data_IF_000496016758
#
_entry.id   IF_000496016758
#
_cell.length_a   1.000
_cell.length_b   1.000
_cell.length_c   1.000
_cell.angle_alpha   90.00
_cell.angle_beta   90.00
_cell.angle_gamma   90.00
#
_symmetry.space_group_name_H-M   'P 1'
#
loop_
_entity.id
_entity.type
_entity.pdbx_description
1 polymer ?
#
# COMPACT_ATOMS: atom_id res chain seq x y z
N UNK A 1 -1.99 30.98 -15.52
CA UNK A 1 -1.84 32.14 -15.17
C UNK A 1 -1.48 32.53 -16.17
N UNK A 2 -0.97 34.26 -16.43
CA UNK A 2 0.14 34.63 -17.23
C UNK A 2 1.40 34.36 -16.82
N UNK A 3 2.26 34.67 -17.31
CA UNK A 3 3.75 34.54 -16.70
C UNK A 3 4.21 35.23 -16.02
N UNK A 4 4.62 35.12 -14.59
CA UNK A 4 4.90 35.63 -13.32
C UNK A 4 6.15 36.86 -14.13
N UNK A 5 5.71 38.37 -13.42
CA UNK A 5 7.23 38.89 -13.54
C UNK A 5 8.64 38.18 -12.71
N UNK A 6 9.46 38.40 -13.57
CA UNK A 6 10.73 38.17 -13.33
C UNK A 6 11.20 38.15 -11.54
N UNK A 7 11.31 38.97 -11.04
CA UNK A 7 11.23 39.01 -9.74
C UNK A 7 10.41 37.88 -8.86
N UNK A 8 9.05 37.81 -8.99
CA UNK A 8 8.31 36.77 -8.11
C UNK A 8 8.49 35.13 -9.12
N UNK A 9 9.28 35.59 -10.17
CA UNK A 9 9.87 33.71 -11.08
C UNK A 9 11.31 33.81 -9.67
N UNK A 10 12.05 34.24 -9.76
CA UNK A 10 12.98 34.00 -9.17
C UNK A 10 13.03 33.49 -8.12
N UNK A 11 12.11 34.60 -7.18
CA UNK A 11 11.34 34.41 -5.76
C UNK A 11 11.15 32.69 -5.51
N UNK A 12 10.16 32.39 -6.54
CA UNK A 12 9.50 31.15 -6.71
C UNK A 12 10.91 29.88 -6.66
N UNK A 13 11.46 30.36 -8.06
CA UNK A 13 13.06 29.58 -8.21
C UNK A 13 13.76 29.10 -6.56
N UNK A 14 13.68 30.41 -6.03
CA UNK A 14 14.56 30.35 -5.04
C UNK A 14 13.93 29.44 -3.58
N UNK A 15 12.72 29.49 -3.57
CA UNK A 15 11.64 28.58 -2.90
C UNK A 15 12.24 27.07 -2.99
N UNK A 16 11.89 26.91 -4.24
CA UNK A 16 12.38 25.34 -4.76
C UNK A 16 13.71 25.03 -4.89
N UNK A 17 14.63 25.76 -5.01
CA UNK A 17 15.72 25.48 -4.47
C UNK A 17 16.26 25.72 -3.14
N UNK A 18 16.07 25.91 -1.99
CA UNK A 18 15.85 25.99 -1.11
C UNK A 18 15.36 24.56 -0.43
N UNK A 19 14.59 23.91 -1.12
CA UNK A 19 13.72 22.60 -0.67
C UNK A 19 11.88 23.24 -0.64
N UNK A 20 11.05 24.09 -0.52
CA UNK A 20 10.56 24.36 -0.04
C UNK A 20 9.39 23.49 -0.59
N UNK A 21 8.25 22.83 -0.32
CA UNK A 21 7.38 21.75 -1.52
C UNK A 21 6.28 23.07 -1.62
N UNK A 22 5.53 21.99 -2.74
CA UNK A 22 4.70 22.84 -3.54
C UNK A 22 3.23 23.14 -2.19
N UNK A 23 3.17 22.21 -1.44
CA UNK A 23 2.29 22.15 0.14
C UNK A 23 3.00 23.34 0.61
N UNK A 24 3.86 23.55 0.83
CA UNK A 24 4.38 24.32 1.90
C UNK A 24 4.45 26.31 1.69
N UNK A 25 4.25 25.98 -0.25
CA UNK A 25 4.31 27.45 -0.75
C UNK A 25 3.06 27.57 -0.52
N UNK A 26 1.99 26.84 -0.65
CA UNK A 26 0.56 26.83 -1.32
C UNK A 26 0.12 27.18 0.14
N UNK A 27 0.18 26.74 1.60
CA UNK A 27 -0.31 27.53 2.61
C UNK A 27 0.84 28.92 3.28
N UNK A 28 1.41 29.21 2.67
CA UNK A 28 1.99 30.55 2.79
C UNK A 28 1.72 31.18 1.56
N UNK A 29 0.90 31.36 0.46
CA UNK A 29 0.39 31.78 -0.48
C UNK A 29 -0.99 32.00 -0.30
N UNK A 30 -1.66 31.00 0.17
CA UNK A 30 -2.91 31.18 0.89
C UNK A 30 -3.82 30.55 -0.34
N UNK A 31 -3.46 29.66 -1.80
CA UNK A 31 -3.60 29.07 -2.76
C UNK A 31 -3.67 27.77 -2.83
N UNK A 32 -4.06 26.44 -3.42
CA UNK A 32 -3.86 24.93 -3.41
C UNK A 32 -1.99 24.56 -4.08
N UNK A 33 -2.22 23.57 -3.49
CA UNK A 33 -1.01 22.67 -3.84
C UNK A 33 -0.83 23.17 -5.56
N UNK A 34 -1.92 22.48 -6.22
CA UNK A 34 -2.42 22.57 -7.85
C UNK A 34 -2.11 23.86 -8.18
N UNK A 35 -2.48 24.63 -7.88
CA UNK A 35 -1.87 26.18 -8.36
C UNK A 35 -0.59 26.74 -8.16
N UNK A 36 -0.07 26.20 -7.53
CA UNK A 36 1.76 26.54 -7.48
C UNK A 36 2.33 25.28 -7.97
N UNK A 37 2.06 24.37 -8.29
CA UNK A 37 2.34 23.09 -8.88
C UNK A 37 2.27 24.10 -10.48
N UNK A 38 1.10 24.42 -11.18
CA UNK A 38 0.80 25.27 -12.23
C UNK A 38 1.66 26.58 -12.10
N UNK A 39 1.83 27.45 -11.30
CA UNK A 39 2.46 28.85 -11.76
C UNK A 39 3.85 28.05 -11.74
N UNK A 40 4.20 27.10 -11.04
CA UNK A 40 6.07 26.68 -11.14
C UNK A 40 6.26 25.80 -12.67
N UNK A 41 5.41 25.34 -12.99
CA UNK A 41 5.58 24.45 -14.59
C UNK A 41 5.55 25.67 -15.51
N UNK A 42 4.59 26.78 -15.58
CA UNK A 42 4.16 27.87 -16.48
C UNK A 42 5.61 28.92 -16.19
N UNK A 43 6.26 29.12 -14.99
CA UNK A 43 7.23 29.64 -15.84
C UNK A 43 8.90 29.08 -15.74
N UNK A 44 8.73 27.87 -15.85
CA UNK A 44 9.84 26.67 -16.36
C UNK A 44 10.60 26.36 -14.93
N UNK A 45 10.13 26.46 -13.53
CA UNK A 45 10.86 26.14 -12.88
C UNK A 45 10.56 24.59 -12.40
N UNK A 46 11.35 24.00 -12.95
CA UNK A 46 11.10 22.98 -13.04
C UNK A 46 12.54 22.19 -12.30
N UNK A 47 12.50 20.87 -11.50
CA UNK A 47 13.49 20.23 -10.95
C UNK A 47 14.51 19.30 -12.42
N UNK A 48 15.47 19.15 -12.14
CA UNK A 48 16.40 18.48 -12.84
C UNK A 48 17.20 17.12 -12.11
N UNK A 49 17.27 16.27 -12.64
CA UNK A 49 17.74 14.96 -11.52
C UNK A 49 19.58 14.68 -12.15
N UNK A 50 20.15 14.51 -10.68
CA UNK A 50 21.69 14.40 -10.94
C UNK A 50 22.01 13.01 -10.91
N UNK A 51 23.03 12.62 -11.02
CA UNK A 51 22.96 11.64 -10.54
C UNK A 51 24.32 10.96 -9.09
N UNK A 52 24.35 10.14 -8.23
CA UNK A 52 25.46 9.98 -7.46
C UNK A 52 26.16 9.34 -7.81
N UNK A 53 27.49 9.61 -8.10
CA UNK A 53 28.72 9.37 -8.80
C UNK A 53 29.82 9.32 -8.12
N UNK A 54 29.92 9.02 -6.18
CA UNK A 54 30.76 9.06 -5.52
C UNK A 54 32.13 9.96 -5.63
N UNK A 55 32.64 10.80 -6.45
CA UNK A 55 33.47 11.49 -7.29
C UNK A 55 33.05 12.88 -7.27
N UNK A 56 32.09 13.28 -7.53
CA UNK A 56 31.75 14.97 -7.30
C UNK A 56 31.85 15.32 -8.71
N UNK A 57 31.54 14.51 -9.65
CA UNK A 57 31.56 15.11 -10.87
C UNK A 57 33.18 14.57 -11.86
N UNK A 58 33.80 14.18 -10.98
CA UNK A 58 35.35 13.63 -11.22
C UNK A 58 35.42 12.91 -12.40
N UNK A 59 35.00 11.69 -12.49
CA UNK A 59 34.39 10.54 -13.32
C UNK A 59 33.07 10.54 -13.78
N UNK A 60 32.46 10.12 -15.32
CA UNK A 60 31.52 9.55 -15.09
C UNK A 60 31.17 8.15 -14.72
N UNK A 61 29.78 8.59 -13.95
CA UNK A 61 29.36 7.54 -13.20
C UNK A 61 28.70 6.89 -14.54
N UNK A 62 28.34 5.59 -14.24
CA UNK A 62 27.63 4.35 -15.06
C UNK A 62 26.15 3.82 -14.50
N UNK A 63 26.34 4.48 -12.69
CA UNK A 63 25.09 3.66 -12.07
C UNK A 63 23.90 4.53 -11.72
N UNK A 64 22.81 4.45 -12.45
CA UNK A 64 21.40 5.02 -12.63
C UNK A 64 20.93 5.77 -11.13
N UNK A 65 21.41 6.35 -10.29
CA UNK A 65 21.01 6.56 -9.34
C UNK A 65 20.87 8.26 -8.75
N UNK A 66 19.41 8.64 -9.12
CA UNK A 66 19.04 10.07 -9.16
C UNK A 66 18.54 10.16 -7.97
N UNK A 67 19.08 11.51 -7.98
CA UNK A 67 18.10 12.71 -7.33
C UNK A 67 17.85 14.19 -7.45
N UNK A 68 16.34 14.57 -7.09
CA UNK A 68 15.93 15.82 -8.12
C UNK A 68 16.48 17.17 -7.22
N UNK A 69 16.62 18.38 -7.99
CA UNK A 69 17.37 19.35 -7.42
C UNK A 69 17.19 20.55 -8.29
N UNK A 70 16.77 21.85 -7.70
CA UNK A 70 16.70 22.88 -8.81
C UNK A 70 18.08 23.13 -8.61
N UNK A 71 19.00 23.68 -9.59
CA UNK A 71 20.34 23.60 -10.28
C UNK A 71 19.81 25.19 -10.60
N UNK A 72 21.16 25.89 -10.40
CA UNK A 72 21.46 27.28 -11.19
C UNK A 72 21.81 26.79 -12.64
N UNK A 73 21.38 27.59 -13.53
CA UNK A 73 21.84 26.95 -14.96
C UNK A 73 23.53 27.16 -14.93
N UNK A 74 23.97 26.17 -15.69
CA UNK A 74 25.64 26.58 -16.56
C UNK A 74 25.58 27.23 -17.80
N UNK A 75 26.19 28.09 -17.41
CA UNK A 75 26.01 28.68 -18.64
C UNK A 75 27.32 27.95 -19.76
N UNK A 76 27.20 26.91 -21.00
CA UNK A 76 28.14 26.87 -21.71
C UNK A 76 27.68 27.23 -22.92
N UNK A 77 29.25 27.55 -23.75
CA UNK A 77 28.69 28.60 -25.24
C UNK A 77 28.38 27.10 -26.27
N UNK A 78 27.66 27.16 -26.78
CA UNK A 78 27.20 26.68 -28.07
C UNK A 78 28.30 26.92 -29.15
N UNK A 79 28.38 25.80 -30.20
CA UNK A 79 29.53 25.88 -31.51
C UNK A 79 28.75 27.18 -32.29
N UNK A 80 27.45 28.23 -32.02
CA UNK A 80 27.71 29.28 -32.72
C UNK A 80 27.80 29.95 -31.85
N UNK A 81 29.06 29.87 -31.03
CA UNK A 81 29.74 30.91 -29.98
C UNK A 81 28.39 31.77 -29.01
N UNK A 82 27.03 31.29 -28.92
CA UNK A 82 25.68 32.08 -27.83
C UNK A 82 26.14 31.07 -26.64
N UNK A 83 25.44 32.25 -25.32
CA UNK A 83 25.72 31.53 -24.24
C UNK A 83 24.27 30.63 -23.95
N UNK A 84 24.85 28.73 -23.97
CA UNK A 84 23.23 27.89 -23.58
C UNK A 84 23.28 27.90 -22.50
N UNK A 85 22.14 27.96 -21.77
CA UNK A 85 22.11 27.76 -20.26
C UNK A 85 21.27 26.34 -20.58
N UNK A 86 22.40 25.56 -20.08
CA UNK A 86 21.73 24.31 -19.63
C UNK A 86 21.33 23.84 -18.29
N UNK A 87 20.23 23.60 -18.40
CA UNK A 87 19.41 22.96 -17.13
C UNK A 87 19.07 21.25 -17.61
N UNK A 88 20.39 20.45 -18.05
CA UNK A 88 20.23 18.98 -18.06
C UNK A 88 19.77 18.35 -17.29
N UNK A 89 18.62 17.49 -16.89
CA UNK A 89 18.99 16.17 -16.12
C UNK A 89 19.94 15.08 -16.70
N UNK A 90 20.73 14.41 -16.17
CA UNK A 90 21.50 13.46 -16.32
C UNK A 90 20.74 12.23 -16.71
N UNK A 91 19.46 11.97 -16.66
CA UNK A 91 18.60 10.75 -16.92
C UNK A 91 18.95 9.98 -17.76
N UNK A 92 19.57 8.86 -18.31
CA UNK A 92 20.10 7.97 -19.44
C UNK A 92 18.54 7.29 -19.32
N UNK A 93 17.58 6.83 -20.40
CA UNK A 93 16.83 6.31 -20.75
C UNK A 93 17.24 5.45 -22.48
N UNK A 94 16.72 4.63 -22.33
CA UNK A 94 16.44 3.32 -23.60
C UNK A 94 15.50 3.56 -24.20
N UNK A 95 15.38 3.11 -25.47
CA UNK A 95 13.80 2.84 -25.94
C UNK A 95 12.92 2.05 -25.36
N UNK A 96 13.39 1.18 -24.11
CA UNK A 96 12.38 0.21 -23.70
C UNK A 96 11.51 0.78 -23.34
N UNK A 97 9.85 0.22 -22.98
CA UNK A 97 9.39 0.78 -22.61
C UNK A 97 9.37 0.80 -20.77
N UNK A 98 9.32 1.90 -20.35
CA UNK A 98 9.30 1.97 -18.91
C UNK A 98 7.93 1.92 -18.00
N UNK A 99 8.04 0.89 -16.99
CA UNK A 99 7.46 0.72 -15.88
C UNK A 99 8.02 1.46 -14.32
N UNK A 100 7.10 2.17 -13.93
CA UNK A 100 7.53 3.04 -12.42
C UNK A 100 7.23 2.01 -11.28
N UNK A 101 7.40 1.73 -10.54
CA UNK A 101 7.27 1.23 -8.61
C UNK A 101 7.41 2.22 -7.91
N UNK A 102 6.33 2.52 -7.13
CA UNK A 102 6.36 3.18 -6.25
C UNK A 102 6.71 2.52 -4.97
N UNK A 103 7.47 2.74 -4.06
CA UNK A 103 8.03 2.10 -2.89
C UNK A 103 7.21 2.39 -1.93
N UNK A 104 7.46 2.10 -0.28
CA UNK A 104 6.79 2.72 0.81
C UNK A 104 7.21 3.74 1.98
N UNK A 105 8.40 4.44 1.20
CA UNK A 105 9.42 4.85 2.23
C UNK A 105 9.72 4.31 3.28
N UNK A 106 9.94 5.06 4.92
CA UNK A 106 10.84 4.61 5.95
C UNK A 106 9.85 4.05 6.65
N UNK A 107 10.08 2.81 7.03
CA UNK A 107 9.65 1.59 7.69
C UNK A 107 9.19 1.98 8.80
N UNK A 108 7.97 1.35 9.36
CA UNK A 108 7.28 1.65 10.18
C UNK A 108 5.87 0.28 10.49
N UNK A 109 5.71 0.45 12.12
CA UNK A 109 4.82 -0.53 12.41
C UNK A 109 3.57 -0.87 11.13
N UNK A 110 3.55 -1.72 10.91
CA UNK A 110 2.38 -2.35 9.97
C UNK A 110 3.08 -1.94 8.16
N UNK A 111 4.30 -1.59 8.03
CA UNK A 111 4.49 -0.75 6.69
C UNK A 111 5.82 -1.45 7.20
N UNK A 112 6.39 -2.55 6.59
CA UNK A 112 7.59 -3.26 6.86
C UNK A 112 8.24 -3.50 5.33
N UNK A 113 9.14 -4.26 5.84
CA UNK A 113 9.96 -4.81 4.30
C UNK A 113 9.65 -5.50 3.82
N UNK A 114 8.26 -6.66 4.25
CA UNK A 114 7.25 -7.09 3.43
C UNK A 114 6.95 -6.30 2.13
N UNK A 115 6.56 -4.71 1.48
CA UNK A 115 6.25 -4.14 1.18
C UNK A 115 7.70 -4.14 -0.01
N UNK A 116 8.89 -3.70 0.17
CA UNK A 116 10.12 -3.74 -0.02
C UNK A 116 10.22 -4.49 -0.77
N UNK A 117 10.15 -6.08 -0.44
CA UNK A 117 10.10 -7.29 -1.26
C UNK A 117 9.30 -7.44 -2.24
N UNK A 118 8.02 -6.73 -1.90
CA UNK A 118 7.24 -6.77 -3.19
C UNK A 118 7.54 -6.19 -4.82
N UNK A 119 8.20 -4.78 -4.48
CA UNK A 119 8.64 -3.75 -5.22
C UNK A 119 10.10 -4.48 -5.75
N UNK A 120 10.99 -4.93 -5.08
CA UNK A 120 11.89 -5.44 -5.73
C UNK A 120 11.28 -6.73 -6.93
N UNK A 121 10.40 -7.82 -6.34
CA UNK A 121 10.54 -8.66 -6.66
C UNK A 121 9.18 -8.17 -8.25
N UNK A 122 8.76 -6.71 -8.29
CA UNK A 122 8.03 -6.30 -9.67
C UNK A 122 9.36 -6.01 -10.40
N UNK A 123 10.39 -5.05 -10.02
CA UNK A 123 10.83 -4.58 -10.78
C UNK A 123 12.05 -6.01 -11.24
N UNK A 124 12.17 -6.67 -10.16
CA UNK A 124 13.06 -8.36 -11.14
C UNK A 124 12.54 -8.59 -12.51
N UNK A 125 10.96 -9.09 -12.18
CA UNK A 125 9.88 -9.72 -13.03
C UNK A 125 9.57 -8.80 -14.47
N UNK A 126 9.50 -7.51 -14.27
CA UNK A 126 9.14 -6.32 -15.21
C UNK A 126 10.92 -6.58 -16.33
N UNK A 127 11.79 -6.38 -15.42
CA UNK A 127 13.21 -6.00 -16.11
C UNK A 127 13.21 -7.64 -17.34
N UNK A 128 13.39 -8.76 -16.63
CA UNK A 128 13.01 -9.95 -17.28
C UNK A 128 11.80 -10.29 -18.16
N UNK A 129 10.99 -9.60 -18.37
CA UNK A 129 9.99 -9.20 -19.17
C UNK A 129 10.15 -8.02 -20.30
N UNK A 130 11.81 -7.28 -20.59
CA UNK A 130 12.20 -6.46 -21.27
C UNK A 130 11.62 -4.72 -21.26
N UNK A 131 11.38 -4.47 -20.40
CA UNK A 131 10.87 -3.15 -19.63
C UNK A 131 11.68 -2.54 -18.86
N UNK A 132 11.85 -1.06 -18.89
CA UNK A 132 12.77 -0.57 -18.57
C UNK A 132 12.29 -0.23 -16.84
N UNK A 133 13.14 -0.49 -15.50
CA UNK A 133 11.96 -0.37 -14.25
C UNK A 133 12.50 0.49 -13.78
N UNK A 134 11.88 1.59 -12.92
CA UNK A 134 12.28 2.89 -12.81
C UNK A 134 11.78 2.61 -10.99
N UNK A 135 12.47 2.33 -10.05
CA UNK A 135 12.02 2.72 -8.76
C UNK A 135 12.11 3.65 -8.15
N UNK A 136 10.69 4.80 -7.49
CA UNK A 136 11.24 5.40 -6.64
C UNK A 136 10.78 5.35 -5.13
N UNK A 137 11.62 5.52 -4.25
CA UNK A 137 11.76 5.00 -2.78
C UNK A 137 12.71 6.25 -2.13
N UNK A 138 12.56 6.32 -0.60
CA UNK A 138 13.64 7.08 -0.30
C UNK A 138 13.58 6.47 1.19
N UNK A 139 13.73 5.09 1.58
CA UNK A 139 14.29 4.18 2.75
C UNK A 139 15.85 3.65 2.40
N UNK A 140 16.54 4.12 2.87
CA UNK A 140 17.96 3.72 2.96
C UNK A 140 18.64 2.66 3.31
N UNK A 141 17.39 1.70 4.46
CA UNK A 141 17.61 0.53 4.82
C UNK A 141 17.47 -0.64 3.71
N UNK A 142 16.61 -0.46 2.75
CA UNK A 142 15.95 -1.35 1.90
C UNK A 142 16.76 -1.67 0.91
N UNK A 143 16.35 -3.33 -0.11
CA UNK A 143 16.88 -3.14 -1.10
C UNK A 143 16.72 -3.21 -2.32
N UNK A 144 15.14 -2.25 -2.11
CA UNK A 144 15.19 -1.23 -4.01
C UNK A 144 15.26 -0.30 -3.87
N UNK A 145 16.55 0.37 -2.71
CA UNK A 145 17.20 1.91 -3.12
C UNK A 145 18.19 0.93 -3.33
N UNK A 146 18.80 -0.09 -3.39
CA UNK A 146 20.41 -0.50 -4.13
C UNK A 146 19.73 -0.49 -5.63
N UNK A 147 21.27 0.34 -6.31
CA UNK A 147 21.28 0.81 -8.02
C UNK A 147 21.12 -0.81 -8.61
N UNK A 148 21.27 -1.83 -7.71
CA UNK A 148 21.29 -3.03 -8.80
C UNK A 148 19.56 -3.68 -9.03
N UNK A 149 18.90 -2.84 -8.31
CA UNK A 149 17.50 -3.39 -7.78
C UNK A 149 17.15 -3.09 -8.89
N UNK A 150 16.80 -1.66 -9.90
CA UNK A 150 15.81 -1.05 -11.12
C UNK A 150 16.94 -0.89 -12.21
N UNK A 151 16.24 -0.90 -13.24
CA UNK A 151 17.16 -0.13 -14.17
C UNK A 151 17.29 1.38 -14.42
N UNK A 152 16.74 2.22 -13.14
CA UNK A 152 16.79 3.95 -12.73
C UNK A 152 16.29 3.90 -11.24
N UNK A 153 16.76 4.08 -10.39
CA UNK A 153 16.19 4.68 -8.97
C UNK A 153 16.37 6.08 -8.60
N UNK A 154 15.30 6.60 -7.98
CA UNK A 154 14.70 7.85 -8.00
C UNK A 154 14.86 7.87 -6.17
N UNK A 155 16.18 8.16 -5.50
CA UNK A 155 16.14 8.47 -4.81
C UNK A 155 15.27 9.38 -3.65
N UNK A 156 13.63 9.70 -4.24
CA UNK A 156 13.05 10.87 -3.83
C UNK A 156 11.87 10.65 -2.86
N UNK A 157 11.52 11.59 -2.09
CA UNK A 157 10.33 11.58 -0.98
C UNK A 157 8.60 11.40 -2.12
N UNK A 158 8.26 9.85 -1.26
CA UNK A 158 6.94 9.62 -2.21
C UNK A 158 5.83 10.65 -1.80
N UNK A 159 6.16 12.00 -2.78
CA UNK A 159 5.16 13.10 -2.51
C UNK A 159 4.44 12.75 -3.66
N UNK A 160 2.92 13.45 -4.12
CA UNK A 160 2.38 13.78 -5.44
C UNK A 160 3.36 14.59 -6.36
N UNK A 161 3.87 15.64 -5.80
CA UNK A 161 4.55 16.36 -6.86
C UNK A 161 6.25 15.55 -7.09
N UNK A 162 6.94 14.96 -5.92
CA UNK A 162 8.07 14.74 -6.69
C UNK A 162 7.61 13.47 -7.64
N UNK A 163 6.47 12.41 -7.82
CA UNK A 163 6.26 11.41 -8.42
C UNK A 163 6.02 12.36 -9.70
N UNK A 164 5.14 12.79 -9.34
CA UNK A 164 4.87 13.85 -10.91
C UNK A 164 5.98 14.48 -11.65
N UNK A 165 6.61 14.66 -10.91
CA UNK A 165 7.72 15.32 -11.74
C UNK A 165 9.21 14.23 -12.09
N UNK A 166 8.77 12.90 -11.96
CA UNK A 166 9.07 11.70 -12.25
C UNK A 166 8.45 11.41 -13.39
N UNK A 167 7.35 11.04 -13.07
CA UNK A 167 6.55 10.75 -14.17
C UNK A 167 6.65 11.63 -15.61
N UNK A 168 6.68 13.35 -15.24
CA UNK A 168 6.39 13.36 -16.60
C UNK A 168 7.97 13.74 -17.34
N UNK A 169 9.05 13.48 -16.55
CA UNK A 169 10.35 13.12 -17.19
C UNK A 169 10.28 11.59 -18.24
N UNK A 170 10.01 10.95 -17.01
CA UNK A 170 10.25 9.14 -17.40
C UNK A 170 9.57 8.85 -18.80
N UNK A 171 7.89 9.17 -18.28
CA UNK A 171 6.96 8.87 -19.74
C UNK A 171 6.58 7.32 -19.02
N UNK A 172 6.68 6.81 -17.79
CA UNK A 172 6.15 5.68 -17.74
C UNK A 172 4.67 5.42 -18.96
N UNK A 173 4.70 4.19 -19.43
CA UNK A 173 3.84 3.12 -19.76
C UNK A 173 2.80 2.53 -18.75
N UNK A 174 3.41 2.56 -17.25
CA UNK A 174 2.48 2.01 -16.39
C UNK A 174 3.62 2.63 -15.16
N UNK A 175 2.22 2.65 -13.91
CA UNK A 175 2.89 2.64 -12.54
C UNK A 175 2.14 1.89 -11.93
N UNK A 176 2.95 1.21 -10.62
CA UNK A 176 2.68 0.46 -9.93
C UNK A 176 2.44 1.00 -8.53
N UNK A 177 1.39 1.62 -7.90
CA UNK A 177 0.93 2.07 -6.63
C UNK A 177 0.43 0.85 -5.41
N UNK A 178 0.23 -0.44 -5.74
CA UNK A 178 -0.15 -1.61 -5.19
C UNK A 178 0.71 -2.14 -4.02
N UNK A 179 1.85 -1.95 -4.45
CA UNK A 179 3.30 -3.24 -3.80
C UNK A 179 4.27 -2.40 -2.62
N UNK A 180 3.80 -1.00 -2.24
CA UNK A 180 4.67 -0.09 -1.53
C UNK A 180 4.32 0.31 -0.47
N UNK A 181 3.07 -0.74 0.04
CA UNK A 181 1.80 -0.37 1.35
C UNK A 181 1.18 0.89 1.14
N UNK A 182 1.03 1.89 2.07
CA UNK A 182 -0.44 2.95 1.70
C UNK A 182 0.48 3.76 0.93
N UNK A 183 1.72 4.28 1.32
CA UNK A 183 2.53 5.57 0.85
C UNK A 183 1.90 6.21 -0.13
N UNK A 184 2.33 4.85 -1.32
CA UNK A 184 1.73 5.23 -2.72
C UNK A 184 0.05 4.80 -2.89
N UNK A 185 -0.86 4.06 -2.17
CA UNK A 185 -2.09 4.14 -2.62
C UNK A 185 -2.86 5.71 -1.89
N UNK A 186 -2.46 5.96 -1.23
CA UNK A 186 -2.84 7.29 -0.58
C UNK A 186 -2.65 8.40 -1.80
N UNK A 187 -1.18 8.05 -2.79
CA UNK A 187 -1.32 8.73 -3.81
C UNK A 187 -2.13 8.26 -5.26
N UNK A 188 -2.66 7.32 -5.20
CA UNK A 188 -3.22 6.71 -6.44
C UNK A 188 -4.04 7.20 -7.18
N UNK A 189 -5.08 7.67 -6.26
CA UNK A 189 -6.43 8.82 -6.94
C UNK A 189 -5.93 9.91 -7.90
N UNK A 190 -5.05 10.58 -7.01
CA UNK A 190 -4.46 11.59 -7.10
C UNK A 190 -3.84 12.03 -8.39
N UNK A 191 -2.67 10.56 -8.43
CA UNK A 191 -1.94 10.14 -9.65
C UNK A 191 -2.43 10.06 -10.49
N UNK A 192 -3.87 9.45 -11.04
CA UNK A 192 -4.47 9.21 -12.21
C UNK A 192 -5.27 10.24 -12.63
N UNK A 193 -5.58 10.84 -11.38
CA UNK A 193 -6.49 12.41 -12.54
C UNK A 193 -5.87 13.61 -13.02
N UNK A 194 -4.61 12.97 -12.08
CA UNK A 194 -3.36 14.28 -13.17
C UNK A 194 -2.47 13.22 -14.33
N UNK A 195 -3.30 12.32 -14.58
CA UNK A 195 -2.86 11.32 -15.70
C UNK A 195 -1.90 10.56 -15.67
N UNK A 196 -1.17 10.09 -14.48
CA UNK A 196 -0.36 8.98 -14.10
C UNK A 196 -1.04 7.30 -15.19
N UNK A 197 0.04 6.53 -15.75
CA UNK A 197 -0.86 5.33 -16.15
C UNK A 197 -0.47 4.13 -15.03
N UNK A 198 -1.69 4.59 -13.64
CA UNK A 198 -1.72 3.67 -13.45
C UNK A 198 -2.08 2.38 -13.96
N UNK A 199 -1.05 1.37 -13.60
CA UNK A 199 -2.04 -0.28 -14.30
C UNK A 199 -1.97 -1.22 -13.25
N UNK A 200 -2.80 -2.67 -13.31
CA UNK A 200 -3.43 -3.40 -12.29
C UNK A 200 -4.69 -2.96 -11.77
N UNK A 201 -4.94 -3.02 -10.44
CA UNK A 201 -5.88 -3.15 -10.07
C UNK A 201 -6.11 -1.21 -9.89
N UNK A 202 -7.51 -0.66 -10.20
CA UNK A 202 -7.64 0.97 -10.56
C UNK A 202 -7.40 1.38 -8.87
N UNK A 203 -7.48 2.45 -9.14
CA UNK A 203 -7.61 3.33 -7.53
C UNK A 203 -9.29 3.40 -7.24
N UNK A 204 -10.11 3.19 -7.92
CA UNK A 204 -11.66 3.50 -8.09
C UNK A 204 -11.85 2.15 -6.94
N UNK A 205 -11.61 1.10 -7.36
CA UNK A 205 -11.54 -0.14 -7.03
C UNK A 205 -10.97 -0.92 -5.41
N UNK A 206 -9.52 0.05 -5.69
CA UNK A 206 -9.43 -0.03 -4.21
C UNK A 206 -10.34 0.81 -2.81
N UNK A 207 -10.37 1.99 -3.77
CA UNK A 207 -11.38 3.41 -2.76
C UNK A 207 -12.62 2.28 -2.32
N UNK A 208 -13.06 1.59 -3.34
CA UNK A 208 -14.68 0.90 -3.02
C UNK A 208 -14.40 -0.06 -1.80
N UNK A 209 -12.96 -0.63 -1.37
CA UNK A 209 -12.90 -1.23 -0.35
C UNK A 209 -12.76 -0.83 0.96
N UNK A 210 -12.37 0.53 0.58
CA UNK A 210 -12.37 1.45 1.83
C UNK A 210 -13.48 2.24 2.22
N UNK A 211 -14.69 2.28 1.31
CA UNK A 211 -15.78 2.47 1.87
C UNK A 211 -16.79 1.55 2.01
N UNK A 212 -17.35 2.01 3.33
CA UNK A 212 -17.45 0.47 4.38
C UNK A 212 -19.20 0.78 3.66
N UNK A 213 -19.84 1.94 2.81
CA UNK A 213 -21.77 1.52 2.55
C UNK A 213 -21.20 0.98 1.59
N UNK A 214 -20.68 1.08 0.41
CA UNK A 214 -20.20 1.00 -0.57
C UNK A 214 -19.71 -0.96 -1.16
N UNK A 215 -18.51 -1.06 -0.08
CA UNK A 215 -18.24 -2.04 0.43
C UNK A 215 -19.14 -3.29 0.63
N UNK A 216 -20.25 -2.86 1.87
CA UNK A 216 -21.12 -3.59 2.15
C UNK A 216 -22.47 -4.11 1.23
N UNK A 217 -22.72 -3.02 0.69
CA UNK A 217 -23.86 -3.48 -0.96
C UNK A 217 -23.17 -4.30 -1.63
N UNK A 218 -22.34 -4.34 -1.86
CA UNK A 218 -20.80 -5.29 -2.77
C UNK A 218 -20.62 -6.48 -2.37
N UNK A 219 -20.62 -6.94 -1.15
CA UNK A 219 -20.66 -7.79 -0.29
C UNK A 219 -22.48 -8.29 -0.40
N UNK A 220 -23.61 -7.93 -0.43
CA UNK A 220 -24.93 -8.29 -0.25
C UNK A 220 -25.10 -8.59 -1.39
N UNK A 221 -24.00 -8.10 -2.42
CA UNK A 221 -24.89 -8.50 -4.11
C UNK A 221 -24.25 -10.11 -4.49
N UNK A 222 -23.00 -10.19 -3.34
CA UNK A 222 -22.33 -11.16 -4.08
C UNK A 222 -22.60 -12.56 -2.90
N UNK A 223 -23.61 -11.79 -1.39
CA UNK A 223 -24.23 -13.22 -1.10
C UNK A 223 -22.81 -13.37 0.20
N UNK A 224 -22.49 -12.33 0.25
CA UNK A 224 -21.29 -12.65 1.04
C UNK A 224 -21.24 -12.05 2.55
N UNK A 225 -21.43 -12.94 3.74
CA UNK A 225 -21.71 -12.53 4.95
C UNK A 225 -20.42 -11.34 5.44
N UNK A 226 -20.71 -10.44 6.15
CA UNK A 226 -20.32 -9.68 7.15
C UNK A 226 -20.58 -9.57 8.54
N UNK A 227 -19.94 -8.83 9.35
CA UNK A 227 -20.21 -9.07 10.77
C UNK A 227 -21.09 -7.52 10.67
N UNK A 228 -22.18 -8.10 11.57
CA UNK A 228 -23.04 -6.74 11.55
C UNK A 228 -22.33 -5.35 11.85
N UNK A 229 -22.98 -3.59 11.71
CA UNK A 229 -21.83 -3.34 11.95
C UNK A 229 -22.94 -1.65 11.61
N UNK A 230 -22.08 -0.74 12.01
CA UNK A 230 -22.78 0.89 11.69
C UNK A 230 -21.37 1.48 11.95
N UNK A 231 -21.89 3.02 11.34
CA UNK A 231 -21.25 4.16 11.45
C UNK A 231 -21.77 5.37 12.65
N UNK A 232 -20.98 6.00 13.17
CA UNK A 232 -21.24 6.77 14.22
C UNK A 232 -20.46 8.16 14.30
N UNK A 233 -21.50 9.44 14.08
CA UNK A 233 -20.46 10.37 14.17
C UNK A 233 -20.52 11.32 15.81
N UNK A 234 -21.07 10.77 16.54
CA UNK A 234 -21.42 11.37 17.70
C UNK A 234 -21.51 10.44 19.01
N UNK A 235 -21.38 10.31 20.32
CA UNK A 235 -21.65 9.33 21.45
C UNK A 235 -22.48 8.50 21.04
N UNK A 236 -24.16 9.84 20.73
CA UNK A 236 -25.36 9.11 21.30
C UNK A 236 -25.61 8.05 20.24
N UNK A 237 -25.30 8.50 18.47
CA UNK A 237 -25.24 7.47 17.46
C UNK A 237 -24.64 6.24 17.60
N UNK A 238 -23.58 6.51 18.54
CA UNK A 238 -22.25 5.35 18.78
C UNK A 238 -23.35 4.34 19.14
N UNK A 239 -23.74 4.78 20.58
CA UNK A 239 -24.71 3.96 21.61
C UNK A 239 -25.67 3.27 20.75
N UNK A 240 -26.58 4.11 20.06
CA UNK A 240 -28.03 3.46 19.31
C UNK A 240 -27.23 2.25 19.02
N UNK A 241 -26.07 2.39 17.55
CA UNK A 241 -25.99 1.25 16.68
C UNK A 241 -24.99 0.70 17.50
N UNK A 242 -24.30 0.77 18.88
CA UNK A 242 -23.72 -0.55 19.51
C UNK A 242 -24.45 -1.09 20.14
N UNK A 243 -26.34 -0.56 20.35
CA UNK A 243 -26.90 -1.52 21.67
C UNK A 243 -27.82 -2.68 19.93
N UNK A 244 -28.18 -1.87 19.13
CA UNK A 244 -28.49 -2.29 17.94
C UNK A 244 -27.75 -3.66 17.52
N UNK A 245 -26.69 -3.83 17.29
CA UNK A 245 -25.41 -4.63 17.03
C UNK A 245 -25.33 -5.64 18.59
N UNK A 246 -25.53 -5.33 19.57
CA UNK A 246 -25.08 -5.90 21.00
C UNK A 246 -23.33 -5.93 21.05
N UNK A 247 -23.25 -5.83 22.19
CA UNK A 247 -21.84 -6.05 23.16
C UNK A 247 -21.65 -7.91 23.00
N UNK A 248 -19.91 -7.64 23.05
CA UNK A 248 -19.39 -6.52 22.59
C UNK A 248 -18.82 -6.37 21.19
N UNK A 249 -18.50 -4.93 20.71
CA UNK A 249 -18.02 -4.36 19.99
C UNK A 249 -16.99 -3.98 19.25
N UNK A 250 -16.12 -4.03 18.08
CA UNK A 250 -15.20 -3.86 17.99
C UNK A 250 -14.73 -2.34 17.02
N UNK A 251 -15.34 -0.78 17.73
CA UNK A 251 -14.40 0.50 17.25
C UNK A 251 -13.40 0.43 17.02
N UNK A 252 -13.46 1.57 15.89
CA UNK A 252 -12.21 1.85 14.93
C UNK A 252 -12.31 3.26 14.36
N UNK A 253 -11.69 4.37 14.20
CA UNK A 253 -11.75 5.35 13.52
C UNK A 253 -11.77 5.00 11.83
N UNK A 254 -12.59 6.14 11.09
CA UNK A 254 -12.34 5.45 9.84
C UNK A 254 -11.01 5.93 9.19
N UNK A 255 -10.45 5.30 7.91
CA UNK A 255 -8.99 5.59 7.60
C UNK A 255 -7.98 5.45 8.65
N UNK A 256 -7.68 4.30 8.90
CA UNK A 256 -6.10 3.95 9.85
C UNK A 256 -5.51 2.55 9.47
N UNK A 257 -4.64 2.61 9.55
CA UNK A 257 -3.75 1.66 9.35
C UNK A 257 -3.22 0.65 10.31
N UNK A 258 -3.45 -0.55 10.19
CA UNK A 258 -2.84 -1.57 11.65
C UNK A 258 -3.45 -1.68 12.76
N UNK A 259 -5.12 -1.14 12.80
CA UNK A 259 -5.65 -1.06 13.63
C UNK A 259 -5.40 -0.08 14.50
N UNK A 260 -4.57 0.69 14.22
CA UNK A 260 -4.66 2.32 14.71
C UNK A 260 -5.96 2.87 15.68
N UNK A 261 -6.28 2.97 16.99
CA UNK A 261 -6.74 3.35 18.00
C UNK A 261 -7.96 2.10 17.57
N UNK A 262 -8.14 1.01 17.51
CA UNK A 262 -8.97 -0.07 17.65
C UNK A 262 -8.77 -0.48 18.84
N UNK A 263 -10.21 -0.83 19.13
CA UNK A 263 -10.55 -0.96 21.07
C UNK A 263 -11.86 -2.25 20.96
N UNK A 264 -11.83 -3.44 21.78
CA UNK A 264 -12.84 -4.10 21.80
C UNK A 264 -13.58 -3.86 23.25
N UNK A 265 -14.98 -3.26 23.08
CA UNK A 265 -15.79 -2.47 23.77
C UNK A 265 -16.78 -3.18 24.38
N UNK A 266 -16.77 -3.55 25.78
CA UNK A 266 -17.69 -4.51 26.36
C UNK A 266 -18.89 -3.82 27.11
N UNK A 267 -19.03 -2.70 27.16
CA UNK A 267 -20.22 -1.65 27.97
C UNK A 267 -20.43 -0.75 27.30
N UNK A 268 -21.21 0.07 27.63
CA UNK A 268 -21.70 1.34 26.76
C UNK A 268 -21.02 2.66 28.18
N UNK A 269 -20.44 2.18 29.01
CA UNK A 269 -19.10 3.56 29.86
C UNK A 269 -18.24 3.01 29.15
N UNK A 270 -17.07 2.09 29.11
CA UNK A 270 -16.19 2.14 28.21
C UNK A 270 -16.47 2.25 26.58
N UNK A 271 -17.35 2.48 25.96
CA UNK A 271 -17.28 3.41 24.89
C UNK A 271 -17.51 4.39 24.72
N UNK A 272 -18.08 5.23 25.89
CA UNK A 272 -18.70 6.63 26.01
C UNK A 272 -16.75 7.45 26.61
N UNK A 273 -15.82 6.14 26.90
CA UNK A 273 -14.50 6.75 27.55
C UNK A 273 -13.38 6.32 26.05
N UNK A 274 -13.87 5.65 25.20
CA UNK A 274 -13.03 5.46 23.92
C UNK A 274 -13.77 6.69 23.06
N UNK A 275 -14.74 7.28 23.17
CA UNK A 275 -15.12 7.85 21.99
C UNK A 275 -14.71 9.66 22.30
N UNK A 276 -14.92 10.04 24.06
CA UNK A 276 -14.06 10.75 24.83
C UNK A 276 -12.63 11.03 23.99
N UNK A 277 -12.28 10.07 24.22
CA UNK A 277 -10.15 9.97 23.58
C UNK A 277 -10.28 10.11 22.29
N UNK A 278 -11.35 9.51 21.12
CA UNK A 278 -11.29 9.55 20.06
C UNK A 278 -11.24 10.79 19.38
N UNK A 279 -12.66 11.36 19.67
CA UNK A 279 -12.89 13.05 19.55
C UNK A 279 -11.77 13.89 19.41
N UNK A 280 -10.51 13.72 20.43
CA UNK A 280 -8.69 14.56 20.28
C UNK A 280 -8.36 13.70 19.67
N UNK A 281 -8.34 12.64 18.79
CA UNK A 281 -7.06 12.13 17.93
C UNK A 281 -7.62 12.33 16.76
N UNK A 282 -8.92 12.46 16.25
CA UNK A 282 -9.50 12.42 14.99
C UNK A 282 -10.89 12.91 14.77
N UNK A 283 -10.76 14.15 14.79
CA UNK A 283 -11.69 15.35 15.44
C UNK A 283 -12.80 15.47 13.97
N UNK A 284 -13.85 14.92 13.82
CA UNK A 284 -15.07 15.35 12.85
C UNK A 284 -14.87 13.71 11.85
N UNK A 285 -14.04 12.89 11.78
CA UNK A 285 -14.06 11.70 11.43
C UNK A 285 -15.07 10.63 12.14
N UNK A 286 -15.83 9.94 11.42
CA UNK A 286 -17.25 8.98 11.85
C UNK A 286 -16.39 7.98 12.69
N UNK A 287 -16.44 7.83 13.59
CA UNK A 287 -16.35 6.24 13.92
C UNK A 287 -17.07 4.46 13.38
N UNK A 288 -16.30 3.75 12.91
CA UNK A 288 -17.19 2.65 12.73
C UNK A 288 -17.21 1.42 14.19
N UNK A 289 -18.16 0.81 13.44
CA UNK A 289 -18.95 0.19 15.24
C UNK A 289 -19.34 -1.32 14.46
N UNK A 290 -18.58 -2.43 15.26
CA UNK A 290 -18.52 -3.65 14.56
C UNK A 290 -19.01 -4.75 15.46
N UNK A 291 -19.69 -5.76 15.04
CA UNK A 291 -19.59 -7.18 15.19
C UNK A 291 -18.19 -7.30 15.95
N UNK A 292 -18.10 -7.78 17.36
CA UNK A 292 -16.92 -8.49 17.95
C UNK A 292 -17.11 -10.26 17.92
N UNK A 293 -16.31 -10.25 17.41
CA UNK A 293 -16.59 -12.20 16.67
C UNK A 293 -15.64 -13.21 17.72
N UNK A 294 -16.33 -12.78 19.02
CA UNK A 294 -15.95 -13.75 19.86
C UNK A 294 -15.73 -15.08 20.02
N UNK A 295 -13.93 -15.42 20.15
CA UNK A 295 -13.55 -17.14 19.45
C UNK A 295 -13.65 -17.93 18.32
N UNK A 296 -13.66 -16.75 17.40
CA UNK A 296 -13.51 -16.70 16.01
C UNK A 296 -12.41 -16.69 15.71
N UNK A 297 -11.88 -17.86 14.78
CA UNK A 297 -10.87 -18.18 13.91
C UNK A 297 -10.29 -17.00 12.93
N UNK A 298 -9.18 -16.34 12.93
CA UNK A 298 -8.86 -15.52 12.24
C UNK A 298 -8.03 -16.32 10.88
N UNK A 299 -8.78 -15.37 9.35
CA UNK A 299 -7.97 -16.15 8.33
C UNK A 299 -7.75 -15.36 7.22
N UNK A 300 -6.08 -15.52 7.22
CA UNK A 300 -5.58 -14.51 5.89
C UNK A 300 -5.63 -15.74 4.59
N UNK A 301 -6.23 -14.68 3.38
CA UNK A 301 -6.32 -15.32 1.99
C UNK A 301 -5.41 -14.27 1.08
N UNK A 302 -4.01 -14.63 0.42
CA UNK A 302 -3.37 -14.06 -0.40
C UNK A 302 -3.63 -14.58 -1.77
N UNK A 303 -4.11 -13.95 -2.89
CA UNK A 303 -4.67 -14.97 -4.00
C UNK A 303 -4.18 -13.61 -5.15
N UNK A 304 -3.95 -13.82 -6.35
CA UNK A 304 -3.69 -13.44 -7.64
C UNK A 304 -4.94 -13.30 -8.39
N UNK A 305 -5.89 -12.03 -9.26
CA UNK A 305 -6.58 -12.02 -10.17
C UNK A 305 -5.88 -11.00 -11.14
N UNK A 306 -5.66 -11.98 -12.74
CA UNK A 306 -5.75 -10.99 -13.81
C UNK A 306 -6.99 -10.57 -14.02
N UNK A 307 -8.30 -11.04 -13.69
CA UNK A 307 -9.23 -10.26 -14.58
C UNK A 307 -10.29 -10.85 -15.21
N UNK A 308 -9.32 -12.40 -15.39
CA UNK A 308 -10.63 -13.21 -15.91
C UNK A 308 -10.70 -14.55 -14.69
N UNK A 309 -9.60 -14.98 -14.08
CA UNK A 309 -9.24 -15.64 -13.40
C UNK A 309 -9.09 -15.15 -11.95
N UNK A 310 -9.30 -15.81 -10.61
CA UNK A 310 -8.50 -15.58 -9.50
C UNK A 310 -8.16 -16.96 -8.85
N UNK A 311 -6.65 -16.99 -8.11
CA UNK A 311 -5.95 -17.98 -8.15
C UNK A 311 -5.70 -17.58 -6.53
N UNK A 312 -5.77 -18.70 -5.30
CA UNK A 312 -4.97 -18.31 -4.35
C UNK A 312 -3.77 -18.97 -4.25
N UNK A 313 -3.03 -18.32 -3.56
CA UNK A 313 -1.90 -18.50 -3.50
C UNK A 313 -1.17 -19.13 -2.41
N UNK A 314 -2.34 -18.58 -1.20
CA UNK A 314 -2.10 -19.74 0.17
C UNK A 314 -3.51 -18.78 0.96
N UNK A 315 -3.47 -19.90 1.57
CA UNK A 315 -4.56 -19.91 2.73
C UNK A 315 -3.85 -20.19 4.49
N UNK A 316 -4.03 -18.95 4.89
CA UNK A 316 -3.33 -18.88 6.66
C UNK A 316 -4.22 -18.40 7.61
N UNK A 317 -4.10 -19.95 8.86
CA UNK A 317 -5.03 -20.40 9.42
C UNK A 317 -3.92 -19.21 10.66
N UNK A 318 -5.08 -18.20 11.49
CA UNK A 318 -4.14 -17.78 12.60
C UNK A 318 -4.60 -18.70 14.02
N UNK A 319 -3.39 -18.45 14.96
CA UNK A 319 -3.18 -19.66 15.88
C UNK A 319 -4.24 -18.26 16.93
N UNK A 320 -4.11 -17.44 16.93
CA UNK A 320 -4.51 -16.23 17.95
C UNK A 320 -6.29 -16.25 17.74
N UNK A 321 -7.00 -15.51 18.31
CA UNK A 321 -8.57 -15.29 17.58
C UNK A 321 -8.99 -13.83 16.76
N UNK A 322 -9.36 -13.85 16.07
CA UNK A 322 -9.94 -12.22 15.58
C UNK A 322 -10.35 -11.44 16.95
N UNK A 323 -9.80 -9.95 16.22
CA UNK A 323 -9.61 -9.61 17.43
C UNK A 323 -8.08 -8.95 17.79
N UNK A 324 -7.05 -10.26 17.68
CA UNK A 324 -5.68 -9.89 17.65
C UNK A 324 -5.23 -9.69 16.15
N UNK A 325 -4.97 -8.51 16.25
CA UNK A 325 -4.35 -8.01 14.82
C UNK A 325 -3.52 -8.96 14.09
N UNK A 326 -3.89 -9.26 12.51
CA UNK A 326 -3.42 -10.03 11.54
C UNK A 326 -1.64 -10.07 11.53
N UNK A 327 -1.22 -8.60 11.82
CA UNK A 327 0.28 -8.53 11.63
C UNK A 327 0.90 -9.05 13.18
N UNK A 328 0.17 -9.17 14.51
CA UNK A 328 0.61 -9.47 15.10
C UNK A 328 0.47 -11.02 16.05
N UNK A 329 -0.37 -11.29 14.89
CA UNK A 329 -0.42 -12.84 15.24
C UNK A 329 0.30 -13.90 14.46
N UNK A 330 0.38 -14.88 15.65
CA UNK A 330 0.87 -16.33 14.90
C UNK A 330 0.05 -16.69 13.62
N UNK A 331 0.70 -17.60 12.21
CA UNK A 331 -0.60 -17.89 11.51
C UNK A 331 0.32 -19.07 11.12
N UNK A 332 -0.41 -20.53 10.64
CA UNK A 332 -0.01 -21.71 10.15
C UNK A 332 -0.45 -21.83 8.40
N UNK A 333 0.63 -21.70 8.00
CA UNK A 333 0.25 -22.33 5.98
C UNK A 333 0.75 -24.32 5.61
N UNK A 334 -0.43 -24.76 5.68
CA UNK A 334 -1.53 -24.74 4.74
C UNK A 334 -2.62 -24.95 6.66
N UNK A 335 -3.80 -24.34 6.56
CA UNK A 335 -5.04 -24.50 7.86
C UNK A 335 -4.68 -25.27 8.58
N UNK A 336 -4.86 -25.86 9.77
CA UNK A 336 -5.13 -26.89 10.22
C UNK A 336 -5.75 -27.55 11.52
N UNK A 337 -7.20 -26.22 11.49
CA UNK A 337 -8.44 -26.91 11.94
C UNK A 337 -9.54 -26.87 11.71
N UNK A 338 -9.62 -25.77 10.10
CA UNK A 338 -10.66 -25.51 9.02
C UNK A 338 -11.65 -26.64 8.50
N UNK A 339 -12.79 -27.00 8.38
CA UNK A 339 -13.53 -28.25 7.79
C UNK A 339 -12.96 -27.64 6.24
N UNK A 340 -13.02 -28.84 5.69
CA UNK A 340 -12.66 -29.00 3.98
C UNK A 340 -14.05 -28.03 3.27
N UNK A 341 -15.33 -27.68 4.04
CA UNK A 341 -16.47 -27.12 3.73
C UNK A 341 -16.23 -25.68 3.86
N UNK A 342 -15.58 -25.00 4.87
CA UNK A 342 -14.99 -23.86 5.46
C UNK A 342 -14.27 -23.25 3.99
N UNK A 343 -13.19 -24.08 4.02
CA UNK A 343 -11.79 -23.77 2.87
C UNK A 343 -12.40 -24.36 1.50
N UNK A 344 -13.27 -24.69 1.19
CA UNK A 344 -14.08 -24.66 -0.14
C UNK A 344 -14.46 -22.78 -0.19
N UNK A 345 -15.73 -22.98 0.64
CA UNK A 345 -16.04 -21.51 1.13
C UNK A 345 -15.18 -20.13 0.72
N UNK A 346 -13.90 -20.17 1.43
CA UNK A 346 -13.19 -19.53 1.50
C UNK A 346 -12.62 -19.53 0.38
N UNK A 347 -12.54 -20.24 -0.66
CA UNK A 347 -11.71 -20.28 -1.95
C UNK A 347 -12.62 -19.46 -2.96
N UNK A 348 -13.88 -19.94 -3.00
CA UNK A 348 -15.07 -19.34 -3.53
C UNK A 348 -15.46 -18.44 -3.26
N UNK A 349 -15.27 -17.14 -1.94
CA UNK A 349 -15.75 -15.97 -1.53
C UNK A 349 -14.46 -15.04 -2.35
N UNK A 350 -13.05 -15.68 -1.84
CA UNK A 350 -12.36 -15.12 -2.61
C UNK A 350 -12.11 -15.05 -4.10
N UNK A 351 -12.70 -16.04 -4.92
CA UNK A 351 -12.27 -15.77 -6.24
C UNK A 351 -13.57 -15.02 -6.68
N UNK A 352 -14.54 -14.93 -5.88
CA UNK A 352 -15.75 -13.60 -6.24
C UNK A 352 -15.56 -12.49 -6.46
N UNK A 353 -15.05 -12.25 -4.69
CA UNK A 353 -14.35 -10.90 -4.55
C UNK A 353 -13.74 -10.23 -5.30
N UNK A 354 -12.37 -11.53 -6.17
CA UNK A 354 -11.64 -10.64 -6.63
C UNK A 354 -12.03 -10.74 -8.24
N UNK A 355 -13.09 -11.15 -8.74
CA UNK A 355 -13.68 -10.92 -10.11
C UNK A 355 -14.65 -9.58 -9.74
N UNK A 356 -15.23 -9.61 -8.43
CA UNK A 356 -16.16 -8.24 -8.56
C UNK A 356 -15.45 -7.24 -8.36
N UNK A 357 -14.64 -7.29 -7.93
CA UNK A 357 -13.46 -5.96 -7.79
C UNK A 357 -12.75 -5.62 -8.52
N UNK A 358 -12.69 -6.54 -9.79
CA UNK A 358 -11.55 -5.85 -10.95
C UNK A 358 -10.20 -5.79 -10.70
N UNK A 359 -9.76 -6.82 -10.05
CA UNK A 359 -8.40 -7.26 -9.22
C UNK A 359 -7.70 -7.37 -10.47
N UNK A 360 -6.75 -6.73 -10.57
CA UNK A 360 -5.71 -6.98 -11.74
C UNK A 360 -4.26 -6.91 -10.90
N UNK A 361 -3.66 -7.95 -10.33
CA UNK A 361 -2.22 -8.45 -9.51
C UNK A 361 -2.96 -8.74 -8.40
N UNK A 362 -2.19 -8.34 -6.97
CA UNK A 362 -2.55 -8.95 -5.65
C UNK A 362 -3.97 -8.70 -4.96
N UNK A 363 -4.37 -9.30 -4.59
CA UNK A 363 -5.33 -9.42 -3.19
C UNK A 363 -4.94 -10.51 -2.34
N UNK A 364 -5.34 -9.38 -0.75
CA UNK A 364 -5.43 -10.57 0.04
C UNK A 364 -6.92 -9.81 0.80
N UNK A 365 -7.55 -11.33 1.22
CA UNK A 365 -8.46 -11.44 2.03
C UNK A 365 -8.24 -11.90 3.67
N UNK A 366 -9.45 -11.37 4.38
CA UNK A 366 -9.13 -11.12 6.24
C UNK A 366 -10.77 -11.87 6.13
N UNK A 367 -10.85 -13.15 6.71
CA UNK A 367 -11.67 -13.72 7.27
C UNK A 367 -11.78 -14.18 8.76
N UNK A 368 -13.23 -14.42 9.22
CA UNK A 368 -13.73 -14.73 10.46
C UNK A 368 -14.53 -15.91 10.21
N UNK A 369 -13.83 -17.33 10.86
CA UNK A 369 -14.74 -18.39 11.07
C UNK A 369 -14.89 -18.53 12.96
N UNK A 370 -16.71 -18.23 12.95
CA UNK A 370 -17.25 -18.25 13.99
C UNK A 370 -17.89 -19.56 14.37
N UNK A 371 -17.62 -20.67 15.38
CA UNK A 371 -18.04 -21.57 15.57
C UNK A 371 -19.49 -21.51 16.69
N UNK A 372 -20.46 -22.03 16.67
CA UNK A 372 -21.99 -21.54 17.70
C UNK A 372 -22.31 -22.89 17.63
N UNK A 373 -23.14 -23.07 18.11
CA UNK A 373 -24.46 -23.64 19.01
C UNK A 373 -25.17 -23.89 17.97
N UNK A 374 -25.79 -22.46 16.74
CA UNK A 374 -26.62 -22.50 15.78
C UNK A 374 -25.72 -22.90 14.13
N UNK A 375 -24.17 -22.71 14.43
CA UNK A 375 -23.77 -22.98 13.24
C UNK A 375 -22.39 -24.02 14.05
N UNK A 376 -22.58 -25.28 14.38
CA UNK A 376 -21.33 -26.14 14.81
C UNK A 376 -20.60 -26.37 13.57
N UNK A 377 -20.63 -26.16 12.36
CA UNK A 377 -19.72 -26.47 11.18
C UNK A 377 -18.81 -25.20 10.82
N UNK A 378 -19.42 -24.07 11.89
CA UNK A 378 -18.73 -23.40 11.07
C UNK A 378 -19.34 -21.93 10.18
N UNK A 379 -19.02 -20.85 10.88
CA UNK A 379 -20.33 -19.28 9.62
C UNK A 379 -18.66 -18.64 9.45
N UNK A 380 -18.71 -18.01 8.41
CA UNK A 380 -17.69 -17.30 7.53
C UNK A 380 -18.29 -15.80 7.12
N UNK A 381 -17.25 -14.96 7.50
CA UNK A 381 -17.19 -13.37 7.38
C UNK A 381 -15.83 -12.82 7.05
N UNK A 382 -16.51 -11.91 6.12
CA UNK A 382 -15.52 -11.32 5.82
C UNK A 382 -15.10 -10.18 6.29
N UNK A 383 -14.26 -9.97 7.08
CA UNK A 383 -13.23 -8.63 7.82
C UNK A 383 -12.74 -7.63 6.97
N UNK A 384 -12.32 -8.10 5.60
CA UNK A 384 -11.55 -6.95 5.45
C UNK A 384 -11.11 -6.79 3.83
N UNK A 385 -11.17 -6.66 2.87
CA UNK A 385 -10.43 -7.00 1.25
C UNK A 385 -9.48 -5.87 0.84
N UNK A 386 -8.00 -6.35 1.06
CA UNK A 386 -7.09 -5.23 0.09
C UNK A 386 -6.79 -5.77 -0.85
N UNK A 387 -7.21 -4.78 -2.27
CA UNK A 387 -7.05 -5.10 -3.18
C UNK A 387 -5.54 -4.96 -3.37
N UNK A 388 -4.67 -4.96 -3.08
CA UNK A 388 -3.03 -4.66 -2.88
C UNK A 388 -2.19 -5.85 -2.56
N UNK A 389 -0.68 -5.61 -2.32
CA UNK A 389 0.22 -6.63 -1.74
C UNK A 389 -0.23 -6.48 0.06
N UNK A 390 -0.49 -7.70 0.41
CA UNK A 390 -0.14 -7.25 1.76
C UNK A 390 1.32 -7.75 2.48
N UNK A 391 1.33 -7.92 3.88
CA UNK A 391 2.33 -8.63 4.46
C UNK A 391 2.75 -9.90 4.76
N UNK A 392 1.89 -10.47 4.16
CA UNK A 392 1.79 -12.48 4.26
C UNK A 392 2.69 -12.33 2.35
N UNK A 393 2.69 -11.97 1.82
CA UNK A 393 2.80 -12.30 0.74
C UNK A 393 4.46 -12.44 0.53
N UNK A 394 5.28 -12.17 1.16
CA UNK A 394 6.49 -13.04 0.90
C UNK A 394 6.82 -14.40 2.09
N UNK A 395 5.93 -14.36 3.05
CA UNK A 395 5.89 -15.93 3.89
C UNK A 395 4.93 -16.97 2.82
N UNK A 396 4.05 -16.12 2.33
CA UNK A 396 3.53 -17.70 1.16
C UNK A 396 4.44 -17.73 -0.22
N UNK A 397 4.95 -16.68 -0.15
CA UNK A 397 5.57 -16.84 -1.74
C UNK A 397 6.87 -17.99 -1.28
N UNK A 398 7.49 -17.78 0.14
CA UNK A 398 8.36 -18.50 0.40
C UNK A 398 7.98 -20.14 0.87
N UNK A 399 7.12 -20.16 1.09
CA UNK A 399 6.10 -21.31 1.93
C UNK A 399 5.64 -22.03 0.63
N UNK A 400 5.29 -21.50 -0.37
CA UNK A 400 4.91 -22.66 -1.35
C UNK A 400 5.91 -22.37 -2.60
N UNK A 401 7.15 -21.85 -2.86
CA UNK A 401 7.92 -21.57 -3.41
C UNK A 401 7.53 -21.03 -4.91
N UNK A 402 6.62 -20.05 -4.71
CA UNK A 402 5.54 -19.28 -5.45
C UNK A 402 6.22 -17.93 -5.54
N UNK A 403 6.43 -17.40 -6.53
CA UNK A 403 7.10 -16.23 -6.81
C UNK A 403 5.99 -15.06 -6.68
N UNK A 404 5.17 -15.05 -5.85
CA UNK A 404 3.34 -14.49 -5.89
C UNK A 404 3.87 -12.78 -6.38
N UNK A 405 4.54 -11.61 -5.81
CA UNK A 405 4.78 -10.31 -6.59
C UNK A 405 5.35 -10.70 -7.55
N UNK A 406 6.29 -11.25 -8.39
CA UNK A 406 6.73 -11.92 -9.53
C UNK A 406 5.14 -11.93 -10.53
N UNK A 407 4.58 -12.91 -10.35
CA UNK A 407 3.18 -13.30 -10.90
C UNK A 407 2.47 -11.97 -11.10
N UNK A 408 1.92 -11.19 -10.32
CA UNK A 408 0.95 -10.36 -10.23
C UNK A 408 1.68 -9.19 -10.79
N UNK A 409 3.12 -8.82 -10.87
CA UNK A 409 3.71 -7.68 -11.75
C UNK A 409 3.39 -7.93 -13.29
N UNK A 410 3.67 -9.35 -13.64
CA UNK A 410 3.49 -9.60 -14.79
C UNK A 410 1.98 -9.57 -15.52
N UNK A 411 0.96 -10.00 -14.32
CA UNK A 411 -0.09 -9.45 -14.70
C UNK A 411 -0.71 -8.06 -15.17
N UNK A 412 -0.35 -7.42 -14.44
CA UNK A 412 -0.43 -6.09 -14.11
C UNK A 412 0.27 -5.10 -15.38
N UNK A 413 1.13 -5.99 -16.13
CA UNK A 413 1.53 -5.52 -17.85
C UNK A 413 0.48 -6.39 -18.58
N UNK A 414 -0.19 -7.15 -18.43
CA UNK A 414 -0.88 -7.98 -19.69
C UNK A 414 -1.16 -9.35 -19.55
N UNK A 415 -0.26 -9.71 -18.93
CA UNK A 415 -0.22 -11.50 -19.00
C UNK A 415 -1.33 -12.23 -18.14
N UNK A 416 -1.98 -13.05 -18.87
CA UNK A 416 -2.76 -13.76 -17.98
C UNK A 416 -2.12 -14.58 -16.82
N UNK A 417 -2.90 -15.32 -16.24
CA UNK A 417 -2.26 -16.38 -14.97
C UNK A 417 -2.52 -17.93 -15.90
N UNK A 418 -3.03 -17.71 -16.83
CA UNK A 418 -3.11 -19.11 -17.81
C UNK A 418 -1.59 -18.77 -18.45
N UNK A 419 -0.75 -17.74 -19.16
CA UNK A 419 -0.02 -17.68 -19.72
C UNK A 419 1.59 -18.22 -18.53
N UNK A 420 0.92 -17.75 -17.98
CA UNK A 420 2.38 -17.34 -16.46
C UNK A 420 1.95 -19.18 -15.92
N UNK A 421 1.13 -20.01 -16.33
CA UNK A 421 0.96 -21.48 -15.69
C UNK A 421 0.68 -21.50 -14.27
N UNK A 422 -0.14 -20.76 -13.61
CA UNK A 422 -0.42 -20.58 -12.17
C UNK A 422 -2.18 -20.47 -12.40
N UNK A 423 -2.52 -21.50 -12.34
CA UNK A 423 -4.25 -21.42 -12.55
C UNK A 423 -4.91 -22.24 -11.40
N UNK A 424 -3.88 -22.89 -10.73
CA UNK A 424 -4.10 -23.99 -9.53
C UNK A 424 -3.23 -23.08 -7.84
N UNK A 425 -3.98 -23.18 -7.15
CA UNK A 425 -3.46 -23.08 -5.72
C UNK A 425 -2.26 -23.92 -5.61
N UNK A 426 -0.63 -23.11 -5.33
CA UNK A 426 -0.19 -24.26 -4.81
C UNK A 426 -0.21 -25.29 -3.55
N UNK A 427 -0.17 -26.95 -3.88
CA UNK A 427 0.26 -27.91 -2.43
C UNK A 427 1.58 -27.95 -2.16
N UNK A 428 1.27 -27.74 -0.71
CA UNK A 428 2.65 -28.53 0.09
C UNK A 428 2.52 -29.24 1.10
N UNK A 429 3.29 -30.02 1.03
CA UNK A 429 2.72 -31.15 1.89
C UNK A 429 3.99 -31.43 3.39
N UNK A 430 4.26 -29.78 3.86
CA UNK A 430 4.67 -29.59 5.38
C UNK A 430 4.12 -28.15 5.69
N UNK A 431 4.25 -28.21 6.97
CA UNK A 431 3.88 -26.71 7.52
C UNK A 431 4.78 -25.67 7.49
N UNK A 432 4.21 -24.69 7.29
CA UNK A 432 4.87 -23.27 7.54
C UNK A 432 4.45 -22.40 8.73
N UNK A 433 5.38 -22.15 9.51
CA UNK A 433 4.55 -21.45 10.62
C UNK A 433 5.06 -19.99 10.55
N UNK A 434 4.49 -18.99 10.74
CA UNK A 434 4.86 -17.42 10.55
C UNK A 434 5.04 -16.94 12.30
N UNK A 435 6.00 -16.30 12.76
CA UNK A 435 5.61 -15.74 14.84
C UNK A 435 6.14 -14.23 14.58
N UNK A 436 5.45 -13.47 15.33
CA UNK A 436 5.72 -12.02 15.06
C UNK A 436 6.55 -11.99 16.40
N UNK A 437 7.28 -11.13 15.94
CA UNK A 437 8.44 -10.45 17.06
C UNK A 437 7.74 -9.07 17.43
N UNK A 438 7.97 -8.84 18.97
CA UNK A 438 6.85 -7.95 19.64
C UNK A 438 8.29 -6.49 20.34
N UNK A 439 7.87 -5.86 20.17
CA UNK A 439 9.31 -4.57 20.48
C UNK A 439 9.05 -4.49 22.07
N UNK A 440 8.13 -5.04 22.67
CA UNK A 440 7.69 -4.66 24.54
C UNK A 440 9.10 -4.13 25.12
N UNK A 441 10.07 -5.13 25.23
CA UNK A 441 11.40 -4.97 25.41
C UNK A 441 12.31 -3.72 25.56
N UNK A 442 11.61 -2.76 23.96
CA UNK A 442 11.78 -0.98 24.69
C UNK A 442 11.38 -0.55 24.93
N UNK A 443 10.09 -0.62 25.48
CA UNK A 443 8.88 -0.14 26.43
C UNK A 443 8.73 -0.44 27.65
N UNK A 444 9.40 0.05 28.89
CA UNK A 444 8.90 -1.01 29.59
C UNK A 444 8.15 -0.42 30.68
N UNK A 445 7.08 0.95 29.99
CA UNK A 445 6.33 1.63 30.36
C UNK A 445 5.00 0.89 29.54
N UNK A 446 5.19 -0.37 28.86
CA UNK A 446 3.82 -0.32 28.33
C UNK A 446 3.23 -1.71 28.30
N UNK A 447 2.11 -1.87 28.59
CA UNK A 447 1.14 -3.40 28.56
C UNK A 447 2.07 -4.12 27.78
N UNK A 448 2.63 -5.43 27.81
CA UNK A 448 2.92 -6.03 26.91
C UNK A 448 1.31 -7.29 26.50
N UNK A 449 0.37 -6.48 26.36
CA UNK A 449 -0.91 -7.35 25.87
C UNK A 449 -1.06 -6.90 23.98
N UNK A 450 -1.68 -8.49 23.90
CA UNK A 450 -2.34 -8.05 21.98
C UNK A 450 -3.19 -7.94 22.04
N UNK A 451 -3.86 -7.12 21.15
CA UNK A 451 -5.07 -6.35 20.71
C UNK A 451 -5.17 -6.36 19.13
N UNK A 452 -6.31 -5.53 18.89
CA UNK A 452 -6.57 -4.93 17.57
C UNK A 452 -5.78 -3.93 17.12
N UNK A 453 -4.55 -3.31 17.57
CA UNK A 453 -3.88 -2.62 17.07
C UNK A 453 -2.42 -3.30 17.20
N UNK A 454 -2.24 -3.35 15.70
CA UNK A 454 -0.31 -3.72 15.31
C UNK A 454 0.70 -3.06 16.39
N UNK A 455 1.35 -3.87 17.05
CA UNK A 455 2.87 -3.56 17.06
C UNK A 455 4.17 -4.18 17.44
N UNK A 456 3.82 -5.35 16.24
CA UNK A 456 5.16 -6.17 16.35
C UNK A 456 5.85 -5.74 14.83
N UNK A 457 7.11 -5.85 14.69
CA UNK A 457 8.19 -4.96 14.13
C UNK A 457 9.09 -5.94 13.11
N UNK A 458 8.54 -7.31 13.38
CA UNK A 458 9.09 -8.19 12.61
C UNK A 458 8.82 -9.25 12.77
N UNK A 459 8.80 -10.80 11.81
CA UNK A 459 8.67 -11.92 11.85
C UNK A 459 9.72 -12.86 11.34
N UNK A 460 9.31 -14.02 12.00
CA UNK A 460 10.34 -15.54 12.10
C UNK A 460 9.33 -16.39 10.93
N UNK A 461 9.88 -17.77 10.28
CA UNK A 461 9.49 -18.44 10.16
C UNK A 461 9.83 -19.73 10.43
N UNK A 462 8.91 -20.43 10.96
CA UNK A 462 9.18 -22.37 10.87
C UNK A 462 8.96 -23.14 10.02
N UNK A 463 9.62 -24.30 9.82
CA UNK A 463 9.20 -25.37 8.77
C UNK A 463 9.41 -26.55 9.06
N UNK A 464 8.62 -27.99 8.99
CA UNK A 464 8.27 -28.99 9.38
C UNK A 464 7.50 -29.72 8.84
#
# INVERSE_FOLDING_TARGET
>A
MGQLPNEKRVQLWEAKKNGFSDVQISHLLGISEEEVRELRIENGVVPVFKLVDTCAGEFEAYTPYYYSCYESPVLSIGEDGQPNSLNESEIRKSDKPTVMILGGGANRIGQGIEFDYCCCHAAFALRDAGYDTVMVNSNPETVSTDYDTSTRLYFEPLTFENVMNIIEVEKPVGVIVQFGGQTPLNLATRLEEAGAPIIGTSPASIDRTEDRKSFGAFLDELGISQPAGGTATNFDEAVEVARSIGFPVLVRPSFVLGGRAMEIVFDEESLKKYIARAAEVSPGKPILIDRFLDGAIEVDVDAICDGDIAVVGGIMEHIEQAGIHSGDSACVLPPRSLSPKILKEIRENTEKLALGLEVKGLMNVQYAVQYTDEHPEGKLFVIEVNPRASRTVPFVSKATGVPLARLASLVMIGKSLKELGFTEEPKIDYFCVKEAVLPFIKFTDVDPLLGPEMRSTGEVMGIA
#
